data_IF_112690103738
#
_entry.id   IF_112690103738
#
_cell.length_a   1.000
_cell.length_b   1.000
_cell.length_c   1.000
_cell.angle_alpha   90.00
_cell.angle_beta   90.00
_cell.angle_gamma   90.00
#
_symmetry.space_group_name_H-M   'P 1'
#
loop_
_entity.id
_entity.type
_entity.pdbx_description
1 polymer ?
#
# COMPACT_ATOMS: atom_id res chain seq x y z
N UNK A 1 8.99 -41.89 -28.73
CA UNK A 1 10.07 -41.12 -28.68
C UNK A 1 10.09 -39.69 -28.36
N UNK A 2 10.40 -39.30 -26.61
CA UNK A 2 9.26 -38.30 -26.15
C UNK A 2 10.00 -37.36 -26.45
N UNK A 3 9.04 -36.21 -25.75
CA UNK A 3 9.39 -34.59 -24.90
C UNK A 3 8.00 -34.68 -23.86
N UNK A 4 8.82 -35.03 -22.83
CA UNK A 4 7.68 -34.88 -21.83
C UNK A 4 8.53 -33.44 -21.29
N UNK A 5 7.42 -32.45 -20.25
CA UNK A 5 8.19 -31.32 -19.72
C UNK A 5 8.31 -29.48 -20.56
N UNK A 6 7.40 -28.56 -20.18
CA UNK A 6 6.64 -27.76 -19.21
C UNK A 6 5.96 -26.66 -19.48
N UNK A 7 5.13 -26.28 -18.11
CA UNK A 7 5.12 -24.93 -18.82
C UNK A 7 5.19 -24.42 -19.81
N UNK A 8 3.51 -24.25 -20.58
CA UNK A 8 3.43 -22.82 -21.00
C UNK A 8 3.73 -21.15 -20.87
N UNK A 9 4.99 -21.21 -21.86
CA UNK A 9 5.64 -19.74 -21.37
C UNK A 9 4.35 -18.54 -21.29
N UNK A 10 4.62 -17.68 -20.25
CA UNK A 10 4.28 -16.48 -20.50
C UNK A 10 3.93 -15.07 -21.82
N UNK A 11 3.21 -14.79 -22.55
CA UNK A 11 2.90 -14.28 -23.18
C UNK A 11 3.70 -13.02 -23.56
N UNK A 12 5.30 -12.67 -24.50
CA UNK A 12 5.88 -11.58 -24.05
C UNK A 12 5.56 -10.42 -24.43
N UNK A 13 4.12 -10.51 -25.43
CA UNK A 13 3.19 -9.28 -26.02
C UNK A 13 1.78 -9.85 -25.67
N UNK A 14 1.46 -8.45 -25.17
CA UNK A 14 -0.06 -8.39 -25.69
C UNK A 14 -0.44 -7.60 -26.89
N UNK A 15 -1.16 -8.75 -27.76
CA UNK A 15 -1.83 -8.18 -28.81
C UNK A 15 -3.41 -8.13 -28.98
N UNK A 16 -4.47 -6.98 -29.17
CA UNK A 16 -5.31 -7.18 -28.48
C UNK A 16 -6.44 -8.22 -29.95
N UNK A 17 -6.01 -7.76 -31.04
CA UNK A 17 -6.73 -8.85 -32.16
C UNK A 17 -6.85 -10.28 -31.78
N UNK A 18 -5.27 -10.74 -31.32
CA UNK A 18 -5.00 -12.54 -30.94
C UNK A 18 -6.26 -12.53 -29.68
N UNK A 19 -5.75 -12.06 -29.03
CA UNK A 19 -6.65 -11.49 -27.67
C UNK A 19 -8.34 -12.22 -27.43
N UNK A 20 -8.68 -11.15 -28.25
CA UNK A 20 -10.20 -11.32 -28.95
C UNK A 20 -10.66 -12.27 -29.33
N UNK A 21 -9.27 -13.02 -30.49
CA UNK A 21 -10.02 -14.01 -31.37
C UNK A 21 -9.57 -15.48 -30.09
N UNK A 22 -8.41 -15.30 -29.00
CA UNK A 22 -8.09 -16.40 -28.26
C UNK A 22 -9.59 -16.48 -27.28
N UNK A 23 -10.37 -15.54 -26.78
CA UNK A 23 -11.40 -15.58 -25.91
C UNK A 23 -12.62 -16.51 -26.48
N UNK A 24 -13.04 -16.95 -28.22
CA UNK A 24 -13.89 -17.64 -28.17
C UNK A 24 -13.10 -19.15 -28.61
N UNK A 25 -11.85 -19.13 -28.39
CA UNK A 25 -11.91 -20.58 -28.43
C UNK A 25 -12.10 -21.55 -27.25
N UNK A 26 -11.77 -22.53 -27.34
CA UNK A 26 -12.18 -23.61 -26.03
C UNK A 26 -11.37 -23.44 -25.12
N UNK A 27 -10.08 -22.92 -25.55
CA UNK A 27 -8.71 -22.78 -24.52
C UNK A 27 -8.75 -22.02 -24.00
N UNK A 28 -9.50 -21.64 -22.29
CA UNK A 28 -9.50 -20.56 -21.96
C UNK A 28 -8.20 -19.98 -21.36
N UNK A 29 -7.36 -21.21 -20.77
CA UNK A 29 -6.41 -20.85 -20.61
C UNK A 29 -5.40 -19.61 -20.88
N UNK A 30 -5.24 -19.78 -22.15
CA UNK A 30 -4.19 -19.20 -22.98
C UNK A 30 -5.02 -17.73 -23.10
N UNK A 31 -6.41 -17.59 -23.15
CA UNK A 31 -6.99 -16.12 -22.80
C UNK A 31 -6.64 -15.63 -21.40
N UNK A 32 -6.90 -16.44 -20.59
CA UNK A 32 -6.59 -15.97 -19.34
C UNK A 32 -5.28 -15.94 -18.87
N UNK A 33 -3.92 -16.25 -19.45
CA UNK A 33 -2.51 -16.10 -18.92
C UNK A 33 -2.35 -14.53 -19.88
N UNK A 34 -3.12 -14.61 -21.09
CA UNK A 34 -2.97 -12.78 -22.35
C UNK A 34 -3.93 -11.85 -21.13
N UNK A 35 -4.80 -12.20 -20.62
CA UNK A 35 -5.38 -11.44 -19.49
C UNK A 35 -4.40 -10.63 -18.25
N UNK A 36 -4.25 -11.92 -17.80
CA UNK A 36 -2.85 -11.69 -16.64
C UNK A 36 -1.82 -11.25 -16.98
N UNK A 37 -0.95 -10.87 -18.17
CA UNK A 37 0.21 -10.39 -18.60
C UNK A 37 -0.24 -8.90 -18.96
N UNK A 38 -1.32 -8.44 -19.49
CA UNK A 38 -1.85 -6.49 -19.75
C UNK A 38 -2.05 -6.54 -18.67
N UNK A 39 -2.66 -7.20 -17.61
CA UNK A 39 -2.99 -6.66 -16.38
C UNK A 39 -1.46 -5.79 -15.25
N UNK A 40 -0.56 -6.88 -15.73
CA UNK A 40 0.51 -6.84 -15.02
C UNK A 40 1.52 -5.67 -16.03
N UNK A 41 1.34 -5.38 -17.28
CA UNK A 41 1.81 -4.53 -18.04
C UNK A 41 1.19 -3.10 -17.58
N UNK A 42 -0.21 -3.26 -17.02
CA UNK A 42 -0.64 -2.11 -16.43
C UNK A 42 -0.08 -1.67 -15.47
N UNK A 43 0.31 -2.45 -14.05
CA UNK A 43 0.92 -2.69 -12.87
C UNK A 43 1.87 -1.65 -12.86
N UNK A 44 2.95 -2.61 -13.73
CA UNK A 44 4.25 -2.18 -14.03
C UNK A 44 4.43 -0.40 -14.59
N UNK A 45 3.44 0.07 -15.40
CA UNK A 45 3.77 0.95 -16.13
C UNK A 45 2.05 2.12 -15.80
N UNK A 46 2.04 1.90 -14.16
CA UNK A 46 1.18 2.87 -13.46
C UNK A 46 -0.04 3.25 -14.55
N UNK A 47 -0.56 2.39 -15.24
CA UNK A 47 -2.14 2.21 -16.37
C UNK A 47 -1.70 2.86 -17.62
N UNK A 48 -0.20 2.84 -17.80
CA UNK A 48 0.05 3.13 -19.29
C UNK A 48 0.00 1.54 -20.10
N UNK A 49 -0.36 1.42 -21.61
CA UNK A 49 0.17 0.24 -21.83
C UNK A 49 1.45 -0.31 -21.59
N UNK A 50 2.54 0.46 -22.01
CA UNK A 50 3.78 -0.12 -22.05
C UNK A 50 4.19 -0.04 -23.33
N UNK A 51 5.69 -0.93 -23.63
CA UNK A 51 5.95 -1.19 -24.69
C UNK A 51 5.37 -2.59 -25.47
N UNK A 52 5.00 -3.49 -24.52
CA UNK A 52 4.71 -4.93 -25.32
C UNK A 52 3.23 -4.70 -25.51
N UNK A 53 2.35 -3.62 -25.61
CA UNK A 53 1.13 -3.95 -26.20
C UNK A 53 0.93 -3.64 -27.90
N UNK A 54 -0.01 -4.27 -28.37
CA UNK A 54 -0.12 -3.54 -29.54
C UNK A 54 -1.73 -3.86 -29.65
N UNK A 55 -2.22 -2.88 -30.84
CA UNK A 55 -3.47 -3.25 -31.04
C UNK A 55 -3.67 -2.31 -32.42
N UNK A 56 -4.81 -3.03 -33.43
CA UNK A 56 -5.06 -2.66 -34.87
C UNK A 56 -6.37 -1.01 -34.17
N UNK A 57 -6.13 -0.27 -34.53
CA UNK A 57 -7.46 1.04 -34.11
C UNK A 57 -7.38 2.14 -35.04
N UNK A 58 -7.53 1.78 -36.27
CA UNK A 58 -7.82 2.82 -37.77
C UNK A 58 -8.64 3.53 -37.99
N UNK A 59 -8.65 4.74 -37.87
CA UNK A 59 -9.37 6.70 -37.58
C UNK A 59 -9.67 6.89 -35.95
N UNK A 60 -8.75 6.38 -35.49
CA UNK A 60 -9.05 6.75 -34.09
C UNK A 60 -8.02 7.81 -33.84
N UNK A 61 -8.78 8.78 -33.21
CA UNK A 61 -7.39 9.73 -32.22
C UNK A 61 -7.27 9.51 -31.06
N UNK A 62 -5.65 9.90 -30.75
CA UNK A 62 -5.14 9.88 -29.54
C UNK A 62 -6.47 10.09 -28.67
N UNK A 63 -7.02 10.95 -28.42
CA UNK A 63 -8.15 11.68 -27.20
C UNK A 63 -9.11 10.36 -27.28
N UNK A 64 -9.75 9.64 -28.63
CA UNK A 64 -10.49 8.60 -28.08
C UNK A 64 -9.88 7.26 -28.11
N UNK A 65 -8.83 7.04 -28.42
CA UNK A 65 -8.13 5.64 -28.27
C UNK A 65 -8.32 4.49 -26.76
N UNK A 66 -7.93 5.24 -25.73
CA UNK A 66 -8.26 4.64 -24.49
C UNK A 66 -9.43 4.23 -24.21
N UNK A 67 -10.69 4.85 -24.28
CA UNK A 67 -12.47 4.15 -24.42
C UNK A 67 -12.64 3.59 -25.50
N UNK A 68 -11.48 3.26 -26.37
CA UNK A 68 -12.33 2.25 -27.88
C UNK A 68 -10.72 1.23 -27.50
N UNK A 69 -9.74 1.38 -27.40
CA UNK A 69 -9.22 -0.26 -26.68
C UNK A 69 -9.55 -0.43 -25.22
N UNK A 70 -9.97 0.28 -24.37
CA UNK A 70 -10.81 -0.44 -22.74
C UNK A 70 -12.04 -1.30 -23.16
N UNK A 71 -12.69 -0.94 -24.51
CA UNK A 71 -14.21 -1.70 -25.03
C UNK A 71 -13.94 -2.71 -25.20
N UNK A 72 -12.57 -2.73 -26.57
CA UNK A 72 -12.32 -3.76 -26.38
C UNK A 72 -11.96 -4.77 -25.84
N UNK A 73 -10.94 -4.80 -25.10
CA UNK A 73 -10.51 -5.57 -24.16
C UNK A 73 -11.79 -5.93 -22.96
N UNK A 74 -12.78 -4.72 -22.74
CA UNK A 74 -13.67 -4.98 -21.13
C UNK A 74 -14.98 -6.09 -22.45
N UNK A 75 -15.10 -5.74 -23.77
CA UNK A 75 -15.69 -6.55 -24.56
C UNK A 75 -14.96 -8.41 -24.79
N UNK A 76 -13.90 -8.65 -24.79
CA UNK A 76 -13.33 -9.64 -24.60
C UNK A 76 -13.23 -10.68 -23.31
N UNK A 77 -13.15 -9.56 -22.55
CA UNK A 77 -13.09 -9.99 -21.02
C UNK A 77 -14.64 -10.63 -20.56
N UNK A 78 -15.47 -9.79 -20.65
CA UNK A 78 -17.18 -10.20 -20.85
C UNK A 78 -17.18 -11.74 -21.97
N UNK A 79 -16.97 -11.70 -22.91
CA UNK A 79 -16.67 -13.02 -23.59
C UNK A 79 -16.33 -14.16 -22.59
N UNK A 80 -14.73 -13.88 -22.03
CA UNK A 80 -14.49 -15.14 -21.31
C UNK A 80 -14.82 -14.85 -19.96
N UNK A 81 -15.55 -14.08 -19.29
CA UNK A 81 -15.91 -14.96 -17.78
C UNK A 81 -17.34 -15.38 -17.82
N UNK A 82 -18.30 -14.75 -19.01
CA UNK A 82 -19.35 -15.51 -19.34
C UNK A 82 -19.75 -16.47 -19.78
N UNK A 83 -18.35 -17.43 -20.04
CA UNK A 83 -18.68 -18.66 -20.64
C UNK A 83 -19.01 -19.82 -19.32
N UNK A 84 -19.69 -21.02 -19.47
CA UNK A 84 -20.14 -21.74 -18.28
C UNK A 84 -19.01 -22.54 -18.19
N UNK A 85 -18.26 -22.64 -19.35
CA UNK A 85 -16.53 -23.78 -18.62
C UNK A 85 -15.28 -22.93 -18.46
N UNK A 86 -15.73 -21.27 -18.07
CA UNK A 86 -14.55 -20.57 -17.36
C UNK A 86 -14.79 -21.14 -16.09
N UNK A 87 -13.27 -21.17 -15.56
CA UNK A 87 -12.96 -21.78 -14.16
C UNK A 87 -11.95 -20.71 -13.38
N UNK A 88 -12.02 -20.12 -12.20
CA UNK A 88 -10.28 -19.47 -12.14
C UNK A 88 -9.83 -20.43 -10.96
N UNK A 89 -8.63 -21.41 -10.82
CA UNK A 89 -7.94 -21.63 -10.28
C UNK A 89 -7.84 -21.18 -8.96
N UNK A 90 -6.99 -21.46 -7.59
CA UNK A 90 -6.78 -20.39 -6.86
C UNK A 90 -5.85 -19.91 -6.46
N UNK A 91 -4.63 -20.33 -7.34
CA UNK A 91 -3.62 -18.99 -8.05
C UNK A 91 -3.77 -18.36 -8.37
N UNK A 92 -4.73 -18.89 -9.89
CA UNK A 92 -4.98 -17.21 -11.38
C UNK A 92 -6.50 -16.49 -10.37
N UNK A 93 -6.95 -16.90 -9.06
CA UNK A 93 -7.59 -15.74 -8.51
C UNK A 93 -6.68 -14.66 -7.84
N UNK A 94 -6.01 -15.52 -6.85
CA UNK A 94 -5.03 -14.84 -6.14
C UNK A 94 -4.12 -13.52 -7.20
N UNK A 95 -4.01 -14.20 -7.98
CA UNK A 95 -2.88 -13.38 -9.38
C UNK A 95 -3.49 -12.03 -9.81
N UNK A 96 -4.90 -12.47 -10.30
CA UNK A 96 -5.90 -10.96 -10.47
C UNK A 96 -6.25 -10.35 -9.54
N UNK A 97 -6.47 -11.00 -8.39
CA UNK A 97 -6.64 -10.14 -7.52
C UNK A 97 -6.30 -9.00 -7.14
N UNK A 98 -4.61 -9.30 -7.29
CA UNK A 98 -3.53 -8.26 -6.77
C UNK A 98 -3.77 -7.25 -8.11
N UNK A 99 -4.48 -7.66 -9.31
CA UNK A 99 -4.47 -6.57 -10.58
C UNK A 99 -5.92 -6.49 -10.53
N UNK A 100 -6.90 -6.22 -9.82
CA UNK A 100 -8.19 -6.09 -9.34
C UNK A 100 -8.25 -4.80 -10.31
N UNK A 101 -7.49 -3.30 -8.99
CA UNK A 101 -7.75 -2.70 -10.08
C UNK A 101 -7.46 -2.03 -11.52
N UNK A 102 -6.90 -3.04 -12.21
CA UNK A 102 -6.59 -2.39 -13.38
C UNK A 102 -7.35 -3.04 -14.58
N UNK A 103 -8.12 -3.83 -14.04
CA UNK A 103 -9.30 -4.65 -14.25
C UNK A 103 -10.84 -3.66 -14.71
N UNK A 104 -10.61 -3.37 -13.38
CA UNK A 104 -12.08 -2.47 -12.75
C UNK A 104 -11.67 -1.10 -13.17
N UNK A 105 -10.71 -0.78 -13.99
CA UNK A 105 -10.26 0.75 -14.57
C UNK A 105 -9.98 0.60 -16.12
N UNK A 106 -10.07 -0.39 -16.79
CA UNK A 106 -10.58 -1.31 -17.86
C UNK A 106 -12.23 -0.85 -18.02
N UNK A 107 -12.61 -1.66 -17.41
CA UNK A 107 -14.18 -1.37 -17.31
C UNK A 107 -14.94 0.27 -16.98
N UNK A 108 -14.17 0.55 -16.36
CA UNK A 108 -14.39 2.48 -15.97
C UNK A 108 -14.07 3.46 -17.16
N UNK A 109 -13.29 3.19 -17.99
CA UNK A 109 -12.97 3.73 -19.22
C UNK A 109 -13.34 3.60 -20.22
N UNK A 110 -14.12 2.08 -20.59
CA UNK A 110 -14.88 1.64 -21.45
C UNK A 110 -16.90 2.09 -21.33
N UNK A 111 -16.67 1.84 -22.52
CA UNK A 111 -18.65 2.18 -22.17
C UNK A 111 -19.14 1.44 -21.69
N UNK A 112 -18.91 0.21 -21.12
CA UNK A 112 -19.39 -1.22 -19.72
C UNK A 112 -19.62 -0.51 -18.82
N UNK A 113 -18.90 1.24 -18.30
CA UNK A 113 -18.33 1.12 -17.29
C UNK A 113 -17.61 0.35 -15.60
N UNK A 114 -18.69 -0.41 -15.74
CA UNK A 114 -18.73 -2.09 -14.55
C UNK A 114 -19.22 -2.94 -15.52
N UNK A 115 -18.72 -4.30 -14.30
CA UNK A 115 -18.70 -5.36 -15.02
C UNK A 115 -20.26 -6.37 -14.36
N UNK A 116 -20.81 -5.53 -13.58
CA UNK A 116 -22.59 -6.37 -13.61
C UNK A 116 -23.36 -7.23 -14.21
N UNK A 117 -23.20 -6.92 -15.43
CA UNK A 117 -23.87 -7.58 -16.57
C UNK A 117 -23.16 -9.28 -16.37
N UNK A 118 -21.61 -9.24 -16.24
CA UNK A 118 -20.60 -10.71 -15.91
C UNK A 118 -21.51 -11.00 -14.95
N UNK A 119 -21.55 -10.17 -13.68
CA UNK A 119 -21.91 -10.85 -12.30
C UNK A 119 -23.45 -11.55 -12.98
N UNK A 120 -24.30 -10.89 -13.63
CA UNK A 120 -25.81 -11.86 -14.20
C UNK A 120 -25.68 -12.44 -14.98
N UNK A 121 -24.32 -13.02 -15.74
CA UNK A 121 -24.54 -13.94 -16.86
C UNK A 121 -24.59 -15.13 -15.93
N UNK A 122 -23.04 -15.00 -14.64
CA UNK A 122 -22.65 -16.35 -14.41
C UNK A 122 -23.45 -16.29 -13.02
N UNK A 123 -24.90 -15.74 -12.82
CA UNK A 123 -25.66 -15.95 -11.73
C UNK A 123 -26.31 -17.57 -11.44
N UNK A 124 -25.98 -17.93 -10.34
CA UNK A 124 -26.61 -19.46 -10.05
C UNK A 124 -27.82 -19.92 -9.87
N UNK A 125 -28.71 -18.38 -9.72
CA UNK A 125 -30.12 -18.67 -10.61
C UNK A 125 -30.97 -18.88 -11.67
N UNK A 126 -29.37 -18.21 -12.39
CA UNK A 126 -30.00 -18.07 -14.40
C UNK A 126 -29.37 -17.38 -15.05
N UNK A 127 -28.36 -17.33 -15.98
CA UNK A 127 -28.18 -16.58 -16.79
C UNK A 127 -29.13 -15.40 -17.20
N UNK A 128 -28.50 -14.03 -16.58
CA UNK A 128 -29.15 -12.71 -17.13
C UNK A 128 -30.40 -12.17 -15.98
N UNK A 129 -30.30 -12.90 -14.62
CA UNK A 129 -31.73 -13.29 -14.01
C UNK A 129 -30.70 -11.90 -13.18
N UNK A 130 -31.44 -10.94 -12.94
CA UNK A 130 -30.89 -9.83 -11.64
C UNK A 130 -31.25 -9.68 -10.25
N UNK A 131 -32.50 -10.39 -10.08
CA UNK A 131 -32.60 -10.43 -8.24
C UNK A 131 -33.47 -11.47 -8.46
N UNK A 132 -32.88 -12.84 -7.88
CA UNK A 132 -32.22 -12.61 -6.81
C UNK A 132 -30.65 -13.21 -7.47
N UNK A 133 -29.70 -12.24 -6.72
CA UNK A 133 -28.63 -12.75 -7.15
C UNK A 133 -27.93 -14.13 -6.57
N UNK A 134 -27.75 -14.66 -6.82
CA UNK A 134 -27.36 -16.45 -5.70
C UNK A 134 -25.84 -16.84 -6.62
N UNK A 135 -24.79 -16.71 -5.50
CA UNK A 135 -23.52 -17.12 -5.53
C UNK A 135 -23.79 -18.61 -4.75
N UNK A 136 -22.30 -19.03 -5.38
CA UNK A 136 -21.87 -20.89 -4.95
C UNK A 136 -20.51 -20.54 -5.01
N UNK A 137 -20.09 -21.57 -4.68
CA UNK A 137 -18.74 -22.12 -4.37
C UNK A 137 -18.17 -22.12 -5.91
N UNK A 138 -18.78 -22.44 -7.51
CA UNK A 138 -18.25 -22.25 -8.74
C UNK A 138 -18.20 -20.76 -9.32
N UNK A 139 -19.02 -19.95 -8.67
CA UNK A 139 -19.20 -18.84 -9.29
C UNK A 139 -18.78 -17.26 -8.54
N UNK A 140 -18.27 -17.65 -7.05
CA UNK A 140 -17.81 -16.67 -6.17
C UNK A 140 -16.60 -15.76 -6.60
N UNK A 141 -15.60 -16.61 -7.26
CA UNK A 141 -14.51 -15.69 -7.61
C UNK A 141 -14.69 -15.10 -8.96
N UNK A 142 -15.15 -15.46 -9.49
CA UNK A 142 -15.81 -14.85 -10.72
C UNK A 142 -16.37 -13.41 -10.43
N UNK A 143 -17.96 -13.67 -9.63
CA UNK A 143 -18.39 -12.58 -8.69
C UNK A 143 -16.99 -11.72 -8.00
N UNK A 144 -15.68 -12.17 -7.46
CA UNK A 144 -15.28 -11.28 -6.65
C UNK A 144 -14.05 -10.15 -7.78
N UNK A 145 -14.02 -11.05 -9.12
CA UNK A 145 -13.39 -10.37 -9.98
C UNK A 145 -13.85 -9.62 -10.82
N UNK A 146 -14.86 -9.60 -10.81
CA UNK A 146 -15.76 -8.45 -11.50
C UNK A 146 -16.96 -7.41 -10.81
N UNK A 147 -16.85 -7.46 -9.02
CA UNK A 147 -17.69 -6.81 -7.98
C UNK A 147 -16.60 -5.32 -8.63
N UNK A 148 -16.53 -4.55 -9.23
CA UNK A 148 -15.54 -3.64 -8.99
C UNK A 148 -15.86 -2.13 -8.21
N UNK A 149 -15.34 -1.40 -8.19
CA UNK A 149 -15.40 0.31 -7.36
C UNK A 149 -16.93 0.55 -7.63
N UNK A 150 -17.68 1.08 -9.00
CA UNK A 150 -18.39 1.61 -9.62
C UNK A 150 -19.53 0.43 -9.79
N UNK A 151 -19.42 -0.88 -9.59
CA UNK A 151 -20.43 -1.68 -9.28
C UNK A 151 -21.64 -1.06 -8.71
N UNK A 152 -22.82 -1.53 -9.56
CA UNK A 152 -24.45 -0.74 -8.89
C UNK A 152 -25.49 -1.90 -8.19
N UNK A 153 -24.65 -3.22 -8.00
CA UNK A 153 -25.31 -4.47 -7.23
C UNK A 153 -24.65 -3.58 -5.35
N UNK A 154 -25.61 -3.87 -4.97
CA UNK A 154 -25.28 -3.44 -3.26
C UNK A 154 -24.51 -4.28 -2.28
N UNK A 155 -23.45 -3.66 -1.90
CA UNK A 155 -22.48 -4.43 -1.54
C UNK A 155 -23.33 -5.44 0.03
N UNK A 156 -23.46 -6.15 0.21
CA UNK A 156 -23.84 -7.11 1.24
C UNK A 156 -22.29 -7.74 2.25
N UNK A 157 -21.79 -6.81 3.08
CA UNK A 157 -20.54 -7.36 3.65
C UNK A 157 -20.71 -8.83 4.35
N UNK A 158 -21.79 -8.30 5.09
CA UNK A 158 -21.82 -9.71 6.63
C UNK A 158 -22.36 -10.94 5.92
N UNK A 159 -23.49 -10.59 4.74
CA UNK A 159 -23.72 -11.79 3.82
C UNK A 159 -22.53 -12.95 3.17
N UNK A 160 -21.72 -11.82 2.46
CA UNK A 160 -20.31 -12.32 1.62
C UNK A 160 -19.27 -13.13 2.87
N UNK A 161 -19.21 -12.52 3.83
CA UNK A 161 -18.37 -12.62 5.03
C UNK A 161 -18.62 -14.02 5.03
N UNK A 162 -20.02 -14.05 6.22
CA UNK A 162 -20.73 -15.45 6.56
C UNK A 162 -20.28 -16.58 5.75
N UNK A 163 -20.52 -16.51 4.46
CA UNK A 163 -20.42 -17.40 2.61
C UNK A 163 -18.99 -17.70 3.00
N UNK A 164 -18.01 -17.28 2.69
CA UNK A 164 -16.37 -17.00 2.49
C UNK A 164 -15.68 -16.01 2.83
N UNK A 165 -15.06 -15.92 4.58
CA UNK A 165 -14.27 -15.31 4.79
C UNK A 165 -13.56 -14.62 4.24
N UNK A 166 -12.32 -15.65 3.76
CA UNK A 166 -11.24 -15.87 3.17
C UNK A 166 -10.92 -15.13 1.34
N UNK A 167 -11.43 -15.71 0.80
CA UNK A 167 -12.26 -14.97 -0.40
C UNK A 167 -12.78 -13.47 -0.66
N UNK A 168 -13.88 -13.60 0.23
CA UNK A 168 -14.18 -11.91 0.30
C UNK A 168 -13.42 -10.90 0.62
N UNK A 169 -12.65 -11.22 1.59
CA UNK A 169 -11.57 -10.51 2.75
C UNK A 169 -10.45 -10.00 1.46
N UNK A 170 -10.35 -10.63 0.33
CA UNK A 170 -9.27 -9.86 -0.85
C UNK A 170 -10.35 -8.91 -1.67
N UNK A 171 -11.85 -8.88 -2.07
CA UNK A 171 -12.14 -8.49 -2.49
C UNK A 171 -12.55 -7.01 -1.94
N UNK A 172 -12.44 -7.15 -0.65
CA UNK A 172 -12.93 -5.84 0.10
C UNK A 172 -11.34 -4.94 0.25
N UNK A 173 -10.36 -5.68 0.29
CA UNK A 173 -9.52 -4.72 0.02
C UNK A 173 -8.98 -4.16 -0.84
N UNK A 174 -9.23 -5.21 -1.87
CA UNK A 174 -8.71 -5.06 -3.50
C UNK A 174 -9.69 -3.63 -3.63
N UNK A 175 -11.14 -3.22 -3.19
CA UNK A 175 -11.88 -2.03 -3.27
C UNK A 175 -11.71 -1.03 -2.71
N UNK A 176 -10.70 -1.26 -1.56
CA UNK A 176 -10.33 0.17 -1.07
C UNK A 176 -8.66 0.50 -1.23
N UNK A 177 -8.44 -0.77 -1.63
CA UNK A 177 -6.75 -0.06 -2.39
C UNK A 177 -6.88 0.84 -3.47
N UNK A 178 -7.71 0.80 -4.33
CA UNK A 178 -7.97 2.00 -5.74
C UNK A 178 -7.45 3.14 -5.37
N UNK A 179 -5.97 3.41 -6.02
CA UNK A 179 -5.61 4.63 -6.22
C UNK A 179 -7.34 6.15 -6.85
N UNK A 180 -7.42 5.82 -7.72
CA UNK A 180 -8.67 6.57 -7.94
C UNK A 180 -10.17 5.85 -7.66
N UNK A 181 -10.50 6.55 -6.72
CA UNK A 181 -11.68 6.04 -6.59
C UNK A 181 -13.18 7.31 -6.37
N UNK A 182 -13.17 8.01 -7.88
CA UNK A 182 -13.67 9.39 -7.66
C UNK A 182 -15.41 9.61 -7.92
N UNK A 183 -15.79 8.04 -8.35
CA UNK A 183 -17.35 8.07 -8.12
C UNK A 183 -17.91 8.08 -6.97
N UNK A 184 -19.01 8.47 -6.78
CA UNK A 184 -19.94 8.55 -4.96
C UNK A 184 -20.32 7.06 -5.02
N UNK A 185 -20.43 5.69 -5.93
CA UNK A 185 -20.31 4.68 -5.77
C UNK A 185 -19.13 3.81 -5.41
N UNK A 186 -17.87 4.49 -6.00
CA UNK A 186 -16.62 4.01 -5.45
C UNK A 186 -16.49 4.36 -3.73
N UNK A 187 -16.51 5.76 -3.81
CA UNK A 187 -16.31 6.31 -2.37
C UNK A 187 -17.15 6.01 -1.34
N UNK A 188 -18.43 5.88 -1.61
CA UNK A 188 -19.33 5.22 -1.01
C UNK A 188 -19.04 3.51 -0.22
N UNK A 189 -18.81 2.87 -0.82
CA UNK A 189 -18.29 1.32 -1.20
C UNK A 189 -17.02 1.47 -0.19
N UNK A 190 -16.28 2.39 -0.53
CA UNK A 190 -15.20 2.61 0.59
C UNK A 190 -14.83 2.64 1.97
N UNK A 191 -16.51 3.86 2.35
CA UNK A 191 -17.20 4.51 3.61
C UNK A 191 -17.27 3.10 4.03
N UNK A 192 -18.20 2.74 3.50
CA UNK A 192 -18.87 1.32 3.90
C UNK A 192 -18.18 0.59 4.81
N UNK A 193 -16.97 -0.23 3.58
CA UNK A 193 -16.03 -1.40 4.16
C UNK A 193 -15.06 -0.66 5.08
N UNK A 194 -14.38 0.69 5.45
CA UNK A 194 -13.87 1.21 6.51
C UNK A 194 -14.59 1.14 7.77
N UNK A 195 -15.86 1.58 7.85
CA UNK A 195 -17.11 1.47 8.52
C UNK A 195 -16.98 -0.34 9.16
N UNK A 196 -16.56 -1.22 8.63
CA UNK A 196 -17.08 -2.59 8.78
C UNK A 196 -16.13 -3.31 8.94
N UNK A 197 -15.17 -3.33 7.76
CA UNK A 197 -14.46 -4.34 8.37
C UNK A 197 -13.21 -4.24 8.85
N UNK A 198 -12.70 -2.84 9.58
CA UNK A 198 -11.96 -3.11 10.82
C UNK A 198 -11.80 -4.23 11.98
N UNK A 199 -13.39 -4.41 12.41
CA UNK A 199 -13.56 -5.25 13.33
C UNK A 199 -13.69 -6.95 13.03
N UNK A 200 -13.58 -6.97 11.64
CA UNK A 200 -13.81 -8.18 11.19
C UNK A 200 -12.62 -8.94 10.91
N UNK A 201 -11.34 -8.04 10.77
CA UNK A 201 -10.05 -8.49 10.24
C UNK A 201 -9.53 -8.91 11.56
N UNK A 202 -9.90 -8.63 12.67
CA UNK A 202 -9.63 -9.33 13.89
C UNK A 202 -9.98 -10.97 14.27
N UNK A 203 -11.10 -11.40 13.10
CA UNK A 203 -11.36 -12.52 13.54
C UNK A 203 -10.54 -13.49 12.48
N UNK A 204 -9.73 -12.94 11.66
CA UNK A 204 -8.93 -13.56 10.97
C UNK A 204 -7.08 -14.42 11.65
N UNK A 205 -6.75 -15.36 11.59
CA UNK A 205 -5.50 -15.97 12.14
C UNK A 205 -4.24 -15.33 11.14
N UNK A 206 -4.71 -15.10 9.88
CA UNK A 206 -3.03 -15.41 9.40
C UNK A 206 -3.26 -13.99 7.43
N UNK A 207 -2.29 -13.68 7.57
CA UNK A 207 -2.19 -12.79 6.56
C UNK A 207 -2.22 -13.86 4.98
N UNK A 208 -1.79 -14.94 5.03
CA UNK A 208 -1.46 -15.76 4.02
C UNK A 208 -2.29 -15.68 2.52
N UNK A 209 -3.40 -15.39 2.84
CA UNK A 209 -4.40 -15.33 2.05
C UNK A 209 -4.63 -13.78 1.57
N UNK A 210 -4.14 -12.57 2.26
CA UNK A 210 -4.65 -11.40 1.65
C UNK A 210 -3.27 -10.47 0.76
N UNK A 211 -3.92 -10.14 -0.25
CA UNK A 211 -3.14 -9.64 -1.39
C UNK A 211 -2.22 -8.88 -0.68
N UNK A 212 -0.87 -9.33 -0.55
CA UNK A 212 0.05 -8.60 0.41
C UNK A 212 0.45 -7.38 -0.54
N UNK A 213 0.41 -7.88 -2.25
CA UNK A 213 0.81 -6.66 -3.24
C UNK A 213 0.59 -4.94 -3.06
N UNK A 214 -1.00 -5.13 -2.38
CA UNK A 214 -1.81 -3.90 -2.44
C UNK A 214 -2.55 -3.63 -0.90
N UNK A 215 -1.64 -4.17 0.06
CA UNK A 215 -1.52 -4.02 1.81
C UNK A 215 -1.22 -2.51 2.03
N UNK A 216 -0.41 -2.13 1.56
CA UNK A 216 0.24 -0.85 1.59
C UNK A 216 -1.20 0.26 0.61
N UNK A 217 -1.37 0.33 -0.09
CA UNK A 217 -2.39 0.88 -0.74
C UNK A 217 -3.51 1.07 0.24
N UNK A 218 -3.90 0.00 0.73
CA UNK A 218 -5.07 -0.34 1.77
C UNK A 218 -4.31 0.46 3.16
N UNK A 219 -3.53 0.51 3.63
CA UNK A 219 -2.83 1.76 4.48
C UNK A 219 -3.04 2.83 3.85
N UNK A 220 -2.19 3.12 3.13
CA UNK A 220 -2.03 4.79 2.74
C UNK A 220 -3.41 5.31 2.55
N UNK A 221 -4.22 4.29 1.18
CA UNK A 221 -5.31 5.09 0.30
C UNK A 221 -6.57 5.52 1.93
N UNK A 222 -6.92 4.71 2.46
CA UNK A 222 -8.11 4.81 4.07
C UNK A 222 -7.69 6.08 4.41
N UNK A 223 -6.85 6.89 4.12
CA UNK A 223 -6.12 8.21 4.70
C UNK A 223 -7.24 9.67 3.78
N UNK A 224 -7.92 8.88 2.44
CA UNK A 224 -8.52 9.93 1.50
C UNK A 224 -9.99 9.20 1.82
N UNK A 225 -10.55 8.29 2.64
CA UNK A 225 -12.24 8.73 2.99
C UNK A 225 -12.08 9.91 4.10
N UNK A 226 -13.52 10.05 4.28
CA UNK A 226 -14.47 11.17 4.94
C UNK A 226 -14.87 10.49 6.30
N UNK A 227 -14.65 9.21 6.69
CA UNK A 227 -14.99 8.25 7.91
C UNK A 227 -14.26 9.14 8.82
N UNK A 228 -14.86 9.67 9.83
CA UNK A 228 -13.63 9.94 11.31
C UNK A 228 -12.64 9.06 11.63
N UNK A 229 -13.30 7.59 11.66
CA UNK A 229 -11.83 6.47 12.05
C UNK A 229 -11.92 5.78 11.23
N UNK A 230 -11.70 6.46 9.62
CA UNK A 230 -10.94 5.80 8.73
C UNK A 230 -9.49 4.67 9.14
N UNK A 231 -8.89 5.09 9.77
CA UNK A 231 -7.32 4.83 10.23
C UNK A 231 -7.66 3.41 11.12
N UNK A 232 -8.56 3.03 11.67
CA UNK A 232 -8.93 1.81 12.11
C UNK A 232 -8.72 0.62 11.46
N UNK A 233 -8.75 0.91 10.36
CA UNK A 233 -8.58 -0.56 9.66
C UNK A 233 -6.81 -0.84 9.76
N UNK A 234 -5.71 0.19 9.66
CA UNK A 234 -4.42 0.34 10.37
C UNK A 234 -4.30 -0.51 11.26
N UNK A 235 -4.92 -0.65 12.53
CA UNK A 235 -4.87 -0.75 13.66
C UNK A 235 -5.15 -2.43 13.35
N UNK A 236 -6.08 -3.01 12.78
CA UNK A 236 -6.71 -4.58 12.70
C UNK A 236 -5.33 -5.00 11.91
N UNK A 237 -4.96 -4.43 10.93
CA UNK A 237 -4.10 -4.70 10.00
C UNK A 237 -2.65 -4.78 10.93
N UNK A 238 -2.34 -4.03 11.51
CA UNK A 238 -0.81 -4.20 11.70
C UNK A 238 -0.82 -5.41 13.02
N UNK A 239 -2.41 -5.63 13.94
CA UNK A 239 -2.20 -6.76 14.67
C UNK A 239 -2.11 -7.97 14.21
N UNK A 240 -2.35 -8.13 13.01
CA UNK A 240 -2.58 -9.16 12.10
C UNK A 240 -0.69 -9.16 11.38
N UNK A 241 -0.42 -8.23 10.76
CA UNK A 241 1.02 -7.99 10.65
C UNK A 241 2.13 -8.62 11.65
N UNK A 242 1.57 -8.21 12.91
CA UNK A 242 2.31 -8.25 13.88
C UNK A 242 2.45 -10.09 14.10
N UNK A 243 0.92 -10.38 14.61
CA UNK A 243 0.84 -12.05 14.60
C UNK A 243 1.62 -12.67 13.91
N UNK A 244 1.60 -12.68 12.08
CA UNK A 244 2.39 -13.22 11.56
C UNK A 244 3.73 -13.31 11.26
N UNK A 245 4.52 -12.11 12.04
CA UNK A 245 5.85 -11.49 11.91
C UNK A 245 6.31 -12.68 13.26
N UNK A 246 5.77 -12.58 14.55
CA UNK A 246 6.03 -13.26 15.63
C UNK A 246 5.82 -14.72 15.54
N UNK A 247 4.76 -15.38 14.54
CA UNK A 247 4.79 -16.68 14.24
C UNK A 247 5.71 -17.62 13.37
N UNK A 248 6.21 -16.25 12.69
CA UNK A 248 7.31 -16.74 11.69
C UNK A 248 8.81 -16.66 12.47
N UNK A 249 9.92 -16.17 11.78
CA UNK A 249 11.14 -15.81 12.31
C UNK A 249 11.58 -14.40 12.87
N UNK A 250 10.59 -14.04 13.13
CA UNK A 250 11.31 -12.33 13.65
C UNK A 250 10.71 -12.45 15.15
N UNK A 251 11.66 -11.44 16.07
CA UNK A 251 11.27 -11.11 17.48
C UNK A 251 11.44 -9.92 17.43
N UNK A 252 10.85 -9.11 18.80
CA UNK A 252 10.81 -8.05 18.87
C UNK A 252 12.96 -8.00 19.67
N UNK A 253 13.76 -7.14 19.20
CA UNK A 253 14.81 -7.10 19.54
C UNK A 253 14.71 -6.45 21.32
N UNK A 254 15.72 -7.54 22.18
CA UNK A 254 15.43 -7.12 23.59
C UNK A 254 16.18 -5.85 23.63
N UNK A 255 15.25 -5.22 24.23
CA UNK A 255 15.47 -3.81 24.89
C UNK A 255 15.75 -3.85 26.06
N UNK A 256 16.54 -3.26 26.94
CA UNK A 256 17.02 -3.38 28.30
C UNK A 256 16.15 -2.39 28.96
N UNK A 257 15.62 -2.48 29.83
CA UNK A 257 14.32 -1.70 30.59
C UNK A 257 15.22 -0.77 30.99
N UNK A 258 15.81 0.23 30.46
CA UNK A 258 16.33 1.72 31.30
C UNK A 258 15.01 2.70 31.60
N UNK A 259 13.67 1.97 31.32
CA UNK A 259 12.57 2.80 31.48
C UNK A 259 12.41 3.95 32.96
N UNK A 260 13.12 2.99 34.42
CA UNK A 260 13.23 3.16 35.73
C UNK A 260 14.11 4.02 35.84
N UNK A 261 15.03 3.60 35.22
CA UNK A 261 16.72 4.91 35.53
C UNK A 261 16.01 6.56 35.34
N UNK A 262 15.82 6.92 36.42
CA UNK A 262 15.58 8.22 36.85
C UNK A 262 17.24 8.78 36.42
N UNK A 263 16.97 9.84 35.48
CA UNK A 263 18.87 10.61 35.48
C UNK A 263 18.91 10.97 37.25
N UNK A 264 19.88 10.32 37.87
CA UNK A 264 20.98 10.42 38.53
C UNK A 264 21.35 11.34 38.19
N UNK A 265 21.66 13.16 38.31
CA UNK A 265 22.39 14.07 37.78
C UNK A 265 24.05 13.71 37.30
N UNK A 266 24.73 12.47 37.70
CA UNK A 266 25.81 12.26 37.61
C UNK A 266 25.66 10.54 36.73
N UNK A 267 26.00 10.20 35.67
CA UNK A 267 26.54 9.22 35.55
C UNK A 267 27.93 9.27 35.61
N UNK A 268 29.04 9.26 36.42
CA UNK A 268 30.65 8.67 36.28
C UNK A 268 31.02 7.86 34.71
N UNK A 269 30.66 8.45 33.45
CA UNK A 269 30.94 7.99 32.22
C UNK A 269 32.61 8.82 32.54
N UNK A 270 33.44 7.79 32.40
CA UNK A 270 34.63 7.92 32.19
C UNK A 270 35.25 7.86 30.45
N UNK A 271 34.71 9.43 30.07
CA UNK A 271 35.52 9.38 28.20
C UNK A 271 34.25 10.18 27.66
N UNK A 272 34.48 11.04 26.82
CA UNK A 272 33.55 11.60 25.67
C UNK A 272 32.07 10.77 25.75
N UNK A 273 30.78 11.59 25.87
CA UNK A 273 29.81 10.64 26.09
C UNK A 273 29.71 9.78 24.37
N UNK A 274 28.99 9.18 24.45
CA UNK A 274 29.29 7.76 23.12
C UNK A 274 27.53 8.39 22.99
N UNK A 275 27.90 9.26 21.17
CA UNK A 275 26.85 9.23 20.27
C UNK A 275 25.66 7.98 20.31
N UNK A 276 24.56 8.28 20.98
CA UNK A 276 23.89 7.46 20.63
C UNK A 276 23.34 6.72 19.13
N UNK A 277 22.83 5.92 18.76
CA UNK A 277 23.06 5.32 17.65
C UNK A 277 20.94 5.30 16.63
N UNK A 278 21.01 6.16 16.35
CA UNK A 278 19.71 6.56 15.27
C UNK A 278 19.97 5.76 13.83
N UNK A 279 18.51 4.65 13.86
CA UNK A 279 18.14 4.14 12.79
C UNK A 279 17.45 4.99 11.80
N UNK A 280 17.64 5.06 10.97
CA UNK A 280 16.64 6.09 10.33
C UNK A 280 16.29 5.02 9.10
N UNK A 281 14.66 4.51 9.01
CA UNK A 281 14.20 3.45 7.83
C UNK A 281 13.39 4.90 6.96
N UNK A 282 13.94 4.43 5.64
CA UNK A 282 13.08 5.34 4.72
C UNK A 282 12.42 4.84 3.73
N UNK A 283 11.20 5.97 3.02
CA UNK A 283 10.28 5.53 1.99
C UNK A 283 10.70 6.84 1.04
N UNK A 284 10.84 6.63 -0.24
CA UNK A 284 10.90 6.89 -1.27
C UNK A 284 11.78 8.44 -0.87
N UNK A 285 12.98 8.24 -1.12
CA UNK A 285 14.16 9.66 -0.27
C UNK A 285 15.09 9.86 -1.14
N UNK A 286 14.40 9.85 -2.44
CA UNK A 286 15.24 10.87 -3.39
C UNK A 286 15.24 12.50 -3.43
N UNK A 287 16.67 13.15 -3.99
CA UNK A 287 17.04 13.96 -3.56
C UNK A 287 15.52 15.26 -4.73
N UNK A 288 14.54 14.64 -5.55
CA UNK A 288 13.49 14.92 -6.80
C UNK A 288 12.31 14.76 -5.96
N UNK A 289 12.18 14.18 -4.66
CA UNK A 289 10.99 13.51 -3.94
C UNK A 289 10.50 14.35 -2.99
N UNK A 290 9.52 14.67 -2.43
CA UNK A 290 8.93 15.40 -0.90
C UNK A 290 9.54 14.97 -0.13
N UNK A 291 9.83 13.87 0.40
CA UNK A 291 10.09 13.49 1.53
C UNK A 291 11.44 13.76 2.00
N UNK A 292 12.43 13.29 1.09
CA UNK A 292 13.55 14.47 1.06
C UNK A 292 13.53 16.05 1.25
N UNK A 293 12.89 16.50 0.44
CA UNK A 293 12.89 17.94 0.59
C UNK A 293 12.12 18.47 2.13
N UNK A 294 11.27 17.86 2.49
CA UNK A 294 10.80 18.11 4.21
C UNK A 294 11.28 17.91 5.15
N UNK A 295 12.62 16.60 5.13
CA UNK A 295 13.27 15.83 6.26
C UNK A 295 14.61 15.83 6.09
N UNK A 296 15.23 16.29 4.99
CA UNK A 296 17.00 15.63 4.79
C UNK A 296 17.26 16.77 5.69
N UNK A 297 16.58 17.77 5.95
CA UNK A 297 17.90 19.10 6.87
C UNK A 297 17.83 18.41 7.91
N UNK A 298 16.74 18.32 8.40
CA UNK A 298 16.44 17.62 9.96
C UNK A 298 17.13 16.55 10.55
N UNK A 299 17.05 15.72 9.35
CA UNK A 299 17.73 14.37 9.82
C UNK A 299 19.38 14.78 9.50
N UNK A 300 19.75 15.51 8.65
CA UNK A 300 21.14 16.39 8.63
C UNK A 300 21.49 16.77 10.25
N UNK A 301 20.80 16.95 10.63
CA UNK A 301 21.26 18.10 11.44
C UNK A 301 21.39 17.06 12.97
N UNK A 302 20.97 15.46 12.75
CA UNK A 302 20.57 15.02 13.82
C UNK A 302 22.11 14.26 14.22
N UNK A 303 23.23 14.46 13.06
CA UNK A 303 24.17 13.85 13.37
C UNK A 303 25.44 14.60 14.22
N UNK A 304 24.83 15.69 14.66
CA UNK A 304 25.30 16.84 16.07
C UNK A 304 25.41 15.70 17.14
N UNK A 305 24.04 15.10 17.12
CA UNK A 305 24.02 13.95 18.84
C UNK A 305 24.09 12.77 18.47
N UNK A 306 23.62 12.33 17.46
CA UNK A 306 23.49 10.86 17.23
C UNK A 306 24.56 10.31 16.11
N UNK A 307 25.41 9.12 16.21
CA UNK A 307 25.24 8.21 14.93
C UNK A 307 24.40 7.62 13.91
N UNK A 308 24.00 8.29 13.02
CA UNK A 308 22.94 7.99 11.89
C UNK A 308 23.20 7.52 10.99
N UNK A 309 22.35 6.23 10.85
CA UNK A 309 22.45 5.04 10.17
C UNK A 309 20.96 5.07 9.69
N UNK A 310 21.22 5.09 8.36
CA UNK A 310 20.10 4.76 7.21
C UNK A 310 19.59 3.30 6.26
N UNK A 311 18.46 2.99 6.39
CA UNK A 311 17.99 1.90 5.69
C UNK A 311 17.01 2.04 4.53
N UNK A 312 17.03 1.53 3.20
CA UNK A 312 16.07 2.18 2.34
C UNK A 312 16.70 1.27 1.07
N UNK A 313 15.64 0.94 -0.09
CA UNK A 313 15.22 0.78 -1.08
C UNK A 313 16.61 1.39 -1.95
N UNK A 314 17.77 0.53 -2.43
CA UNK A 314 18.69 1.27 -3.53
C UNK A 314 17.84 1.51 -4.78
N UNK A 315 16.73 1.54 -4.84
CA UNK A 315 16.10 2.21 -5.78
C UNK A 315 15.06 3.70 -5.67
N UNK A 316 15.65 3.68 -4.25
CA UNK A 316 14.40 4.85 -3.94
C UNK A 316 15.21 5.78 -2.75
N UNK A 317 16.65 5.94 -2.73
CA UNK A 317 17.84 7.01 -2.65
C UNK A 317 18.73 7.09 -3.41
N UNK A 318 18.87 8.24 -4.06
CA UNK A 318 19.99 8.68 -4.61
C UNK A 318 21.28 9.33 -4.19
N UNK A 319 22.48 9.43 -4.49
CA UNK A 319 23.93 9.49 -3.74
C UNK A 319 23.83 11.05 -3.28
N UNK A 320 22.95 11.84 -3.56
CA UNK A 320 22.81 13.13 -3.18
C UNK A 320 21.68 12.80 -1.63
N UNK A 321 21.14 11.90 -1.47
CA UNK A 321 20.30 11.86 -0.03
C UNK A 321 21.22 10.67 0.60
N UNK A 322 21.81 9.79 0.62
CA UNK A 322 23.06 9.58 0.84
C UNK A 322 23.37 10.24 1.82
N UNK A 323 24.38 11.08 1.28
CA UNK A 323 24.64 12.25 2.13
C UNK A 323 24.15 13.00 3.24
N UNK A 324 23.18 12.55 3.77
CA UNK A 324 22.01 12.99 4.62
C UNK A 324 22.87 12.53 6.03
N UNK A 325 23.21 11.17 6.09
CA UNK A 325 23.29 10.18 6.86
C UNK A 325 24.75 10.10 7.29
N UNK A 326 25.20 9.97 8.13
CA UNK A 326 26.75 8.93 8.35
C UNK A 326 27.26 7.78 7.81
N UNK A 327 26.13 6.32 7.79
CA UNK A 327 26.10 5.83 6.82
C UNK A 327 24.58 5.42 6.28
N UNK A 328 24.98 4.73 5.27
CA UNK A 328 23.76 4.01 4.18
C UNK A 328 23.51 2.41 4.06
N UNK A 329 22.47 1.94 4.37
CA UNK A 329 22.79 0.98 3.89
C UNK A 329 21.41 0.18 3.32
N UNK A 330 21.43 0.05 1.67
CA UNK A 330 20.81 -0.37 0.75
C UNK A 330 20.49 -1.46 0.66
N UNK A 331 18.59 -1.87 0.45
CA UNK A 331 18.37 -3.10 0.54
C UNK A 331 17.58 -3.52 -0.75
N UNK A 332 17.54 -4.33 -1.35
CA UNK A 332 16.12 -4.93 -2.13
C UNK A 332 15.25 -5.07 -2.40
N UNK A 333 13.81 -4.72 -2.95
CA UNK A 333 12.83 -4.95 -2.59
C UNK A 333 12.34 -6.06 -2.07
N UNK A 334 12.56 -7.37 -3.17
CA UNK A 334 12.40 -8.49 -2.29
C UNK A 334 13.10 -8.95 -0.81
N UNK A 335 13.80 -8.36 -0.10
CA UNK A 335 14.99 -8.41 0.86
C UNK A 335 14.54 -7.86 2.00
N UNK A 336 13.73 -6.48 1.47
CA UNK A 336 14.15 -5.39 2.43
C UNK A 336 13.48 -5.67 4.02
N UNK A 337 12.54 -6.27 4.16
CA UNK A 337 12.34 -6.88 5.67
C UNK A 337 13.15 -7.37 6.53
N UNK A 338 13.60 -8.37 5.86
CA UNK A 338 14.40 -9.27 6.64
C UNK A 338 15.88 -8.39 6.32
N UNK A 339 16.44 -8.34 5.67
CA UNK A 339 17.84 -7.35 5.97
C UNK A 339 17.67 -6.17 6.68
N UNK A 340 16.77 -5.25 6.63
CA UNK A 340 16.39 -3.85 7.62
C UNK A 340 16.49 -4.29 9.06
N UNK A 341 15.52 -5.98 9.48
CA UNK A 341 15.54 -6.37 10.60
C UNK A 341 17.11 -7.16 11.14
N UNK A 342 17.76 -7.49 10.18
CA UNK A 342 19.27 -8.26 10.84
C UNK A 342 20.01 -6.42 11.20
N UNK A 343 19.94 -5.93 10.08
CA UNK A 343 20.86 -4.48 10.36
C UNK A 343 20.30 -4.20 11.76
N UNK A 344 19.17 -4.18 12.34
CA UNK A 344 18.74 -3.84 13.48
C UNK A 344 19.04 -4.32 14.72
N UNK A 345 19.26 -5.60 14.40
CA UNK A 345 19.42 -6.59 15.40
C UNK A 345 20.89 -6.29 15.11
N UNK A 346 21.97 -6.15 14.52
CA UNK A 346 23.49 -6.04 14.43
C UNK A 346 23.90 -4.60 15.07
N UNK A 347 23.24 -2.73 14.83
CA UNK A 347 23.22 -2.25 15.72
C UNK A 347 22.70 -1.38 16.63
N UNK A 348 21.44 -2.76 17.02
CA UNK A 348 21.04 -2.29 18.31
C UNK A 348 20.73 -1.16 18.76
N UNK A 349 19.83 -0.49 17.36
CA UNK A 349 19.73 1.45 17.62
C UNK A 349 18.96 1.77 18.94
N UNK A 350 19.38 2.84 19.49
CA UNK A 350 19.05 3.67 21.14
C UNK A 350 17.63 3.86 20.57
N UNK A 351 17.69 4.67 18.93
CA UNK A 351 16.24 5.26 18.77
C UNK A 351 16.25 4.50 17.20
N UNK A 352 14.87 4.53 16.99
CA UNK A 352 14.68 4.13 15.39
C UNK A 352 13.35 5.39 15.13
N UNK A 353 13.85 5.83 13.78
CA UNK A 353 12.81 7.09 13.08
C UNK A 353 12.57 6.75 11.52
N UNK A 354 11.78 6.22 11.38
CA UNK A 354 10.90 5.96 10.54
C UNK A 354 10.56 7.97 9.74
N UNK A 355 10.84 7.72 8.77
CA UNK A 355 10.95 9.26 7.66
C UNK A 355 9.38 9.00 6.97
N UNK A 356 8.65 7.85 7.32
CA UNK A 356 7.00 7.93 7.19
C UNK A 356 6.85 6.32 6.92
N UNK A 357 5.52 5.94 7.40
CA UNK A 357 5.25 4.31 7.06
C UNK A 357 3.58 4.77 6.56
N UNK A 358 4.17 3.87 5.34
CA UNK A 358 2.88 3.20 3.96
C UNK A 358 3.22 3.18 2.75
N UNK A 359 3.95 3.58 2.39
CA UNK A 359 4.70 3.67 0.40
C UNK A 359 4.76 2.41 0.28
N UNK A 360 6.27 2.19 1.54
CA UNK A 360 6.54 0.63 0.88
C UNK A 360 6.30 -0.47 1.93
N UNK A 361 6.15 -1.39 1.25
CA UNK A 361 5.52 -2.75 2.13
C UNK A 361 6.25 -2.78 3.54
N UNK A 362 7.58 -3.18 3.17
CA UNK A 362 8.78 -3.38 4.08
C UNK A 362 8.18 -2.49 6.07
N UNK A 363 8.31 -0.86 5.22
CA UNK A 363 8.47 -0.33 6.84
C UNK A 363 7.37 -0.36 7.43
N UNK A 364 6.10 -0.80 6.70
CA UNK A 364 4.72 -1.16 7.68
C UNK A 364 4.69 -2.36 8.06
N UNK A 365 5.52 -3.47 7.54
CA UNK A 365 6.12 -4.70 8.68
C UNK A 365 7.51 -4.17 9.78
N UNK A 366 8.10 -3.59 9.18
CA UNK A 366 9.00 -3.59 10.44
C UNK A 366 8.60 -2.42 11.47
N UNK A 367 7.84 -1.62 11.07
CA UNK A 367 6.91 -1.07 12.08
C UNK A 367 6.69 -1.68 13.24
N UNK A 368 6.11 -2.94 13.12
CA UNK A 368 5.33 -3.67 13.65
C UNK A 368 6.30 -4.79 14.54
N UNK A 369 7.29 -4.58 14.40
CA UNK A 369 8.45 -5.23 15.40
C UNK A 369 9.12 -4.00 16.05
N UNK A 370 9.48 -4.30 17.67
CA UNK A 370 10.12 -3.67 18.58
C UNK A 370 11.70 -3.96 18.47
N UNK A 371 12.56 -2.74 17.79
CA UNK A 371 13.80 -2.75 16.95
C UNK A 371 14.74 -1.98 17.94
N UNK A 372 14.18 -1.14 18.63
CA UNK A 372 14.84 -0.04 19.87
C UNK A 372 14.09 0.66 20.68
N UNK A 373 14.26 0.93 21.71
CA UNK A 373 13.56 1.73 22.97
C UNK A 373 12.61 2.66 22.65
N UNK A 374 12.92 3.36 21.49
CA UNK A 374 12.36 4.34 21.57
C UNK A 374 12.13 4.28 19.78
N UNK A 375 10.91 4.25 19.01
CA UNK A 375 10.69 4.20 18.26
C UNK A 375 9.31 5.55 17.44
N UNK A 376 9.79 6.20 16.17
CA UNK A 376 9.53 7.49 16.09
C UNK A 376 9.15 7.55 14.90
N UNK A 377 7.93 7.64 14.17
CA UNK A 377 7.71 8.71 12.75
C UNK A 377 7.51 9.85 12.41
N UNK A 378 8.07 10.35 11.31
CA UNK A 378 7.82 11.42 10.93
C UNK A 378 6.68 11.88 9.82
N UNK A 379 6.65 12.67 9.18
CA UNK A 379 5.44 13.19 8.00
C UNK A 379 5.62 12.19 7.25
N UNK A 380 6.76 11.78 6.57
CA UNK A 380 6.90 11.31 5.29
C UNK A 380 5.31 10.43 4.41
N UNK A 381 4.37 9.68 5.33
CA UNK A 381 3.36 9.78 4.92
C UNK A 381 2.75 10.45 6.30
N UNK A 382 1.56 11.22 6.26
CA UNK A 382 1.29 12.07 7.06
C UNK A 382 0.17 11.63 7.67
N UNK A 383 -0.02 10.31 8.03
CA UNK A 383 -1.20 9.76 8.87
C UNK A 383 -0.36 8.78 10.09
N UNK A 384 -1.18 9.11 11.00
CA UNK A 384 -1.14 8.02 12.32
C UNK A 384 -0.97 6.72 11.66
N UNK A 385 -0.22 5.53 12.35
CA UNK A 385 0.28 4.41 11.88
C UNK A 385 -0.51 3.33 12.49
N UNK A 386 -1.23 3.60 13.61
CA UNK A 386 -2.50 2.89 14.69
C UNK A 386 -1.25 1.59 14.97
N UNK A 387 -0.09 1.91 15.13
CA UNK A 387 1.15 0.55 15.37
C UNK A 387 1.78 0.51 17.10
N UNK A 388 0.78 -0.29 17.40
CA UNK A 388 1.23 -0.52 18.84
C UNK A 388 3.22 -0.54 19.30
N UNK A 389 3.62 -0.46 18.43
CA UNK A 389 5.66 -0.49 18.55
C UNK A 389 6.06 1.14 18.12
N UNK A 390 5.06 1.65 17.65
CA UNK A 390 5.61 3.29 17.71
C UNK A 390 5.01 4.20 18.73
N UNK A 391 6.43 4.70 19.25
CA UNK A 391 5.85 5.55 20.74
C UNK A 391 5.29 6.88 20.18
N UNK A 392 5.82 7.41 19.02
CA UNK A 392 5.41 8.80 19.22
C UNK A 392 5.31 9.47 17.63
N UNK A 393 4.92 10.41 17.05
CA UNK A 393 4.59 10.88 15.95
C UNK A 393 5.26 12.08 16.21
N UNK A 394 6.78 12.31 15.38
CA UNK A 394 6.94 14.38 15.23
C UNK A 394 6.50 14.49 14.23
N UNK A 395 5.67 15.74 14.36
CA UNK A 395 4.95 17.00 13.51
C UNK A 395 5.77 18.38 14.31
N UNK A 396 5.62 19.15 12.98
CA UNK A 396 5.34 20.54 13.51
C UNK A 396 4.53 21.20 13.80
N UNK A 397 4.33 21.89 15.39
CA UNK A 397 2.95 22.19 15.55
C UNK A 397 2.24 23.06 14.99
N UNK A 398 2.44 23.41 13.70
CA UNK A 398 1.76 24.23 13.16
C UNK A 398 0.89 23.36 12.09
N UNK A 399 1.14 22.16 12.10
CA UNK A 399 0.95 20.93 11.11
C UNK A 399 -0.43 20.34 12.13
N UNK A 400 -0.53 20.22 13.47
CA UNK A 400 -1.27 19.21 14.03
C UNK A 400 -2.81 19.90 14.22
N UNK A 401 -3.30 19.48 13.71
CA UNK A 401 -5.11 19.43 13.93
C UNK A 401 -5.65 18.99 14.98
N UNK A 402 -6.07 17.93 15.47
CA UNK A 402 -6.84 17.27 16.53
C UNK A 402 -5.78 16.56 17.33
N UNK A 403 -5.40 15.95 18.05
CA UNK A 403 -4.50 14.80 18.73
C UNK A 403 -4.79 13.79 18.95
N UNK A 404 -6.16 13.62 18.77
CA UNK A 404 -7.24 12.24 18.46
C UNK A 404 -7.17 11.32 17.58
N UNK A 405 -6.65 11.89 16.46
CA UNK A 405 -6.25 11.77 15.36
C UNK A 405 -4.96 10.62 15.30
N UNK A 406 -4.32 10.63 16.22
CA UNK A 406 -2.92 9.83 16.37
C UNK A 406 -3.19 9.17 17.49
N UNK A 407 -2.55 7.82 17.64
CA UNK A 407 -2.64 6.92 18.57
C UNK A 407 -1.17 6.89 18.74
N UNK A 408 -0.21 7.74 18.33
CA UNK A 408 1.06 7.98 19.10
C UNK A 408 0.53 9.32 19.68
N UNK A 409 1.93 9.02 21.01
CA UNK A 409 1.92 10.56 21.49
C UNK A 409 2.57 11.46 20.38
N UNK A 410 1.85 12.33 20.09
CA UNK A 410 2.47 13.84 19.77
C UNK A 410 3.58 14.35 19.89
N UNK A 411 4.48 14.12 19.11
CA UNK A 411 5.52 15.15 19.38
C UNK A 411 5.73 16.45 18.81
N UNK A 412 4.93 17.41 19.34
CA UNK A 412 5.23 18.69 18.51
C UNK A 412 6.85 19.72 18.95
N UNK A 413 7.15 19.83 17.19
CA UNK A 413 8.48 20.21 17.39
C UNK A 413 8.10 21.92 16.85
N UNK A 414 8.99 22.53 17.04
CA UNK A 414 9.08 24.12 16.60
C UNK A 414 8.37 24.11 15.21
N UNK A 415 7.67 24.92 14.45
CA UNK A 415 7.00 24.89 13.27
C UNK A 415 8.09 24.92 12.38
N UNK A 416 9.71 25.60 12.99
CA UNK A 416 10.70 25.50 11.63
C UNK A 416 11.95 24.68 12.09
N UNK A 417 11.35 23.25 12.42
CA UNK A 417 12.11 22.43 13.35
C UNK A 417 12.73 21.45 11.62
N UNK A 418 11.64 21.20 10.63
CA UNK A 418 12.35 20.86 9.56
C UNK A 418 12.12 22.18 8.49
N UNK A 419 13.03 22.14 8.04
CA UNK A 419 13.44 23.37 6.86
C UNK A 419 12.94 22.45 5.48
N UNK A 420 12.55 22.85 5.09
CA UNK A 420 12.75 22.54 3.42
C UNK A 420 13.93 22.50 2.44
N UNK A 421 14.06 22.12 1.76
CA UNK A 421 14.72 22.05 0.99
C UNK A 421 13.80 22.42 -0.52
N UNK A 422 14.37 23.78 -1.17
CA UNK A 422 13.21 24.24 -2.32
C UNK A 422 13.63 23.22 -3.48
N UNK A 423 12.55 23.38 -4.87
CA UNK A 423 12.96 22.42 -6.05
C UNK A 423 14.31 23.40 -6.43
N UNK A 424 14.75 22.72 -7.29
CA UNK A 424 16.38 23.74 -7.74
C UNK A 424 15.89 24.94 -8.84
N UNK A 425 14.57 25.09 -9.16
CA UNK A 425 13.71 26.52 -9.42
C UNK A 425 13.46 27.31 -9.00
N UNK A 426 13.23 27.16 -7.59
CA UNK A 426 12.04 27.89 -6.75
C UNK A 426 13.39 28.52 -5.50
N UNK A 427 12.97 30.18 -5.83
CA UNK A 427 12.99 30.89 -5.66
C UNK A 427 12.45 31.51 -3.55
N UNK A 428 13.48 30.90 -2.05
CA UNK A 428 12.99 31.44 -1.14
C UNK A 428 12.36 33.24 -1.15
N UNK A 429 11.20 32.99 -0.34
CA UNK A 429 10.81 34.12 0.43
C UNK A 429 11.00 33.83 2.14
N UNK A 430 12.65 34.37 2.56
CA UNK A 430 12.09 34.02 3.98
C UNK A 430 10.57 35.29 4.57
N UNK A 431 10.23 34.18 5.67
CA UNK A 431 9.12 34.89 6.63
C UNK A 431 9.99 35.00 7.97
N UNK A 432 9.61 36.12 8.26
CA UNK A 432 10.00 36.15 10.28
C UNK A 432 8.77 35.55 10.80
N UNK A 433 9.11 34.97 11.28
CA UNK A 433 8.14 33.91 12.29
C UNK A 433 8.47 34.08 13.91
N UNK A 434 7.77 34.39 14.78
CA UNK A 434 7.14 34.45 16.10
C UNK A 434 8.22 33.47 16.93
N UNK A 435 9.09 33.32 18.01
CA UNK A 435 9.77 32.28 18.20
C UNK A 435 8.62 30.97 19.22
N UNK A 436 9.30 29.84 19.24
CA UNK A 436 8.38 28.96 19.53
C UNK A 436 7.84 28.95 21.19
N UNK A 437 8.57 29.19 21.76
CA UNK A 437 8.37 29.70 23.14
C UNK A 437 8.05 30.37 23.63
N UNK A 438 6.85 31.52 22.65
CA UNK A 438 6.31 31.87 22.54
C UNK A 438 5.04 32.00 22.67
N UNK A 439 4.87 30.79 21.52
CA UNK A 439 3.62 30.78 20.76
C UNK A 439 3.17 29.29 21.95
N UNK A 440 4.22 28.63 22.21
CA UNK A 440 3.66 27.41 23.48
C UNK A 440 2.63 28.39 24.37
N UNK A 441 3.14 29.42 25.16
CA UNK A 441 2.91 30.03 26.21
C UNK A 441 1.45 30.38 25.97
N UNK A 442 0.94 30.80 24.43
CA UNK A 442 0.04 31.44 24.32
C UNK A 442 -1.04 30.21 24.52
N UNK A 443 -0.86 29.03 24.19
CA UNK A 443 -1.67 27.86 23.95
C UNK A 443 -2.59 27.13 25.30
N UNK A 444 -1.66 27.40 26.45
CA UNK A 444 -2.08 27.24 28.01
C UNK A 444 -2.18 28.13 28.70
N UNK A 445 -2.84 29.53 27.71
CA UNK A 445 -4.52 30.27 28.33
C UNK A 445 -5.58 29.91 27.48
#
# INVERSE_FOLDING_TARGET
VGVPVDHLSQPDNFNLEQFEYQVTQPDTESAARMLLFVLTQLDCHYGQWGPQFSAYTPGTSLEGLNPVLCTRIAGAVTTLFSRPDFTVSDGGYVQLMNLHRWLALIFAVSLYRHADHIIRNINAAGGGVVDPLTLNSHNLRLFCLCYFPDSQIALQPDVLWQYDRRTVARLFLALISGRTLPTSAAHGKREQLLAWLPDRLAELDSLDFLPTAVLHDVYMHCSYADLTEKHRIKRSLNDLIRRSLLAGDFKDIAVGDNRGQTATDTPEVQGPPKKPVLLVVLEWFTSQHSVYRTHSRALAALRGHFIVHAVGLDTAVDAVSRQVFDVFHPVSTDTALPQAYALAGELRPDVVLYAGIGMFPFTIYLSNLRLAPLQLVGLGHGASTFCGQINGFVIEEDLVGEERCFSETVIRVPADAMPFVPPADVRRVPVTRTPFLTRQQAQWR
#
